data_IF_925128632470
#
_entry.id   IF_925128632470
#
_cell.length_a   1.000
_cell.length_b   1.000
_cell.length_c   1.000
_cell.angle_alpha   90.00
_cell.angle_beta   90.00
_cell.angle_gamma   90.00
#
_symmetry.space_group_name_H-M   'P 1'
#
loop_
_entity.id
_entity.type
_entity.pdbx_description
1 polymer ?
#
# COMPACT_ATOMS: atom_id res chain seq x y z
N UNK A 1 -10.52 -13.84 10.07
CA UNK A 1 -9.86 -13.47 9.32
C UNK A 1 -8.54 -13.90 8.98
N UNK A 2 -7.51 -14.61 7.94
CA UNK A 2 -6.56 -14.06 8.15
C UNK A 2 -5.33 -15.48 8.40
N UNK A 3 -6.13 -16.57 7.84
CA UNK A 3 -4.50 -17.43 7.02
C UNK A 3 -3.84 -17.00 6.18
N UNK A 4 -4.49 -16.91 5.07
CA UNK A 4 -4.32 -16.14 3.92
C UNK A 4 -3.33 -15.51 3.90
N UNK A 5 -3.57 -14.23 4.85
CA UNK A 5 -2.62 -12.67 4.93
C UNK A 5 -0.84 -12.96 5.57
N UNK A 6 -1.31 -13.96 6.29
CA UNK A 6 0.03 -14.32 7.64
C UNK A 6 0.73 -15.00 6.67
N UNK A 7 0.33 -16.02 5.92
CA UNK A 7 1.00 -16.85 4.62
C UNK A 7 2.17 -15.70 3.87
N UNK A 8 0.95 -14.92 3.67
CA UNK A 8 1.81 -14.45 2.47
C UNK A 8 2.64 -13.60 3.06
N UNK A 9 2.72 -12.78 4.17
CA UNK A 9 3.70 -12.50 4.77
C UNK A 9 5.01 -12.93 5.10
N UNK A 10 4.68 -14.23 5.77
CA UNK A 10 5.91 -14.99 5.47
C UNK A 10 6.84 -15.53 4.37
N UNK A 11 6.04 -15.33 3.27
CA UNK A 11 6.81 -15.32 1.77
C UNK A 11 7.65 -14.50 1.65
N UNK A 12 6.94 -13.32 1.75
CA UNK A 12 7.68 -12.22 1.80
C UNK A 12 8.73 -11.94 2.28
N UNK A 13 8.57 -11.89 3.47
CA UNK A 13 9.87 -11.69 4.65
C UNK A 13 10.77 -13.01 4.42
N UNK A 14 10.69 -13.87 3.77
CA UNK A 14 11.76 -15.08 2.81
C UNK A 14 12.12 -14.34 1.95
N UNK A 15 11.82 -14.00 1.18
CA UNK A 15 11.90 -13.77 -0.61
C UNK A 15 13.31 -12.47 -0.23
N UNK A 16 12.62 -11.61 0.89
CA UNK A 16 13.34 -9.85 0.76
C UNK A 16 13.81 -9.67 2.42
N UNK A 17 14.80 -10.81 3.11
CA UNK A 17 14.89 -11.07 4.28
C UNK A 17 15.98 -9.72 4.99
N UNK A 18 16.05 -8.66 4.28
CA UNK A 18 16.88 -7.16 4.49
C UNK A 18 15.76 -6.31 3.91
N UNK A 19 14.48 -6.47 4.16
CA UNK A 19 13.45 -5.61 3.86
C UNK A 19 13.06 -5.88 5.39
N UNK A 20 13.64 -4.85 6.19
CA UNK A 20 13.07 -5.07 7.87
C UNK A 20 12.02 -3.73 7.17
N UNK A 21 10.50 -4.13 7.94
CA UNK A 21 9.75 -2.72 8.36
C UNK A 21 10.44 -2.15 8.65
N UNK A 22 9.79 -0.90 7.76
CA UNK A 22 10.46 0.81 8.34
C UNK A 22 9.40 0.99 9.46
N UNK A 23 10.04 1.91 10.44
CA UNK A 23 9.96 2.33 11.66
C UNK A 23 8.54 3.34 11.65
N UNK A 24 8.31 3.63 10.86
CA UNK A 24 7.35 4.49 10.10
C UNK A 24 6.32 3.88 8.83
N UNK A 25 5.32 3.25 9.41
CA UNK A 25 4.93 1.65 8.27
C UNK A 25 3.33 2.58 7.63
N UNK A 26 3.40 2.87 6.99
CA UNK A 26 1.80 2.68 6.04
C UNK A 26 1.02 2.02 7.38
N UNK A 27 -0.41 2.31 7.36
CA UNK A 27 -1.17 1.25 8.61
C UNK A 27 -2.15 0.32 6.84
N UNK A 28 -2.43 -0.78 7.70
CA UNK A 28 -3.41 -1.42 6.46
C UNK A 28 -4.46 -0.89 5.91
N UNK A 29 -5.10 0.52 6.50
CA UNK A 29 -6.20 1.29 5.79
C UNK A 29 -5.66 2.01 5.02
N UNK A 30 -4.16 2.66 5.25
CA UNK A 30 -3.49 3.45 4.06
C UNK A 30 -3.22 2.94 2.58
N UNK A 31 -2.78 1.49 3.19
CA UNK A 31 -2.29 0.59 1.48
C UNK A 31 -3.72 0.56 1.00
N UNK A 32 -4.33 0.12 1.85
CA UNK A 32 -6.28 -0.35 0.86
C UNK A 32 -6.91 0.46 0.53
N UNK A 33 -6.35 1.56 0.91
CA UNK A 33 -6.81 2.82 0.26
C UNK A 33 -5.90 3.22 -0.55
N UNK A 34 -4.46 3.75 -0.90
CA UNK A 34 -3.79 3.53 -1.80
C UNK A 34 -4.02 2.80 -2.84
N UNK A 35 -4.10 1.74 -2.59
CA UNK A 35 -4.57 0.38 -3.70
C UNK A 35 -5.63 0.41 -4.21
N UNK A 36 -6.32 0.90 -3.84
CA UNK A 36 -7.83 1.07 -4.32
C UNK A 36 -7.73 2.53 -5.29
N UNK A 37 -7.62 3.55 -5.26
CA UNK A 37 -6.94 4.98 -5.88
C UNK A 37 -6.44 4.58 -7.12
N UNK A 38 -5.10 3.36 -7.16
CA UNK A 38 -4.27 2.67 -7.90
C UNK A 38 -4.68 1.77 -8.76
N UNK A 39 -6.12 0.76 -8.46
CA UNK A 39 -7.03 0.21 -9.01
C UNK A 39 -7.91 0.87 -10.48
N UNK A 40 -8.31 1.92 -9.24
CA UNK A 40 -9.48 2.93 -10.25
C UNK A 40 -8.90 4.03 -11.19
N UNK A 41 -7.44 3.83 -11.44
CA UNK A 41 -6.24 4.90 -11.63
C UNK A 41 -6.61 3.99 -13.36
N UNK A 42 -6.07 2.53 -13.03
CA UNK A 42 -5.59 1.69 -14.40
C UNK A 42 -6.94 1.32 -14.72
N UNK A 43 -8.33 1.04 -14.39
CA UNK A 43 -9.54 1.32 -14.88
C UNK A 43 -9.74 2.38 -15.38
N UNK A 44 -8.75 3.24 -15.70
CA UNK A 44 -9.26 4.56 -15.98
C UNK A 44 -10.75 5.64 -15.77
N UNK A 45 -11.31 4.51 -14.03
CA UNK A 45 -12.14 5.22 -13.85
C UNK A 45 -11.60 6.76 -13.11
N UNK A 46 -12.78 8.04 -12.86
CA UNK A 46 -12.48 9.16 -12.19
C UNK A 46 -12.75 8.67 -11.09
N UNK A 47 -11.10 9.46 -10.46
CA UNK A 47 -10.39 9.47 -9.13
C UNK A 47 -11.01 10.79 -8.51
N UNK A 48 -11.76 10.53 -7.76
CA UNK A 48 -11.89 11.97 -6.76
C UNK A 48 -10.42 13.02 -6.37
N UNK A 49 -9.86 14.20 -6.68
CA UNK A 49 -9.22 14.98 -6.49
C UNK A 49 -8.44 14.87 -5.07
N UNK A 50 -9.10 14.75 -3.76
CA UNK A 50 -8.69 14.61 -2.50
C UNK A 50 -8.52 13.77 -2.56
N UNK A 51 -8.76 12.60 -2.77
CA UNK A 51 -8.13 10.91 -2.97
C UNK A 51 -7.11 10.86 -3.41
N UNK A 52 -6.96 11.40 -4.45
CA UNK A 52 -5.54 11.11 -4.99
C UNK A 52 -4.60 11.88 -4.56
N UNK A 53 -4.46 13.07 -4.39
CA UNK A 53 -3.71 13.66 -2.87
C UNK A 53 -3.03 13.11 -2.34
N UNK A 54 -4.66 12.61 -1.44
CA UNK A 54 -4.45 11.77 -0.02
C UNK A 54 -3.58 10.96 -0.92
N UNK A 55 -3.60 9.77 -1.54
CA UNK A 55 -2.76 8.41 -2.10
C UNK A 55 -1.29 8.97 -1.96
N UNK A 56 -1.05 10.31 -3.14
CA UNK A 56 0.03 10.59 -3.63
C UNK A 56 0.94 10.98 -1.87
N UNK A 57 0.25 12.01 -1.24
CA UNK A 57 1.22 12.23 -0.10
C UNK A 57 1.44 11.32 0.80
N UNK A 58 0.81 9.79 1.28
CA UNK A 58 1.22 8.91 1.70
C UNK A 58 2.05 8.02 0.83
N UNK A 59 2.18 7.88 -0.48
CA UNK A 59 3.23 7.40 -1.15
C UNK A 59 4.74 7.87 -1.11
N UNK A 60 4.65 10.01 -1.19
CA UNK A 60 5.97 10.50 -0.66
C UNK A 60 6.20 10.19 0.60
N UNK A 61 5.36 10.04 1.34
CA UNK A 61 5.73 9.92 2.81
C UNK A 61 6.52 8.65 3.11
N UNK A 62 6.23 7.74 2.36
CA UNK A 62 7.04 6.14 2.23
C UNK A 62 7.79 6.00 1.73
N UNK A 63 8.34 7.21 1.02
CA UNK A 63 9.20 7.19 -0.24
C UNK A 63 9.33 6.48 -1.30
N UNK A 64 7.98 6.30 -1.86
CA UNK A 64 7.56 5.42 -3.09
C UNK A 64 7.53 6.47 -4.43
N UNK A 65 7.38 7.51 -4.22
CA UNK A 65 7.38 8.86 -5.30
C UNK A 65 8.87 9.64 -5.16
#
# INVERSE_FOLDING_TARGET
MSTTLKARMVRLEKLYPDLKPGPERMTDKELDGVIGVLQQLEAGEIVDAARLDWATAVMHREGML
#
